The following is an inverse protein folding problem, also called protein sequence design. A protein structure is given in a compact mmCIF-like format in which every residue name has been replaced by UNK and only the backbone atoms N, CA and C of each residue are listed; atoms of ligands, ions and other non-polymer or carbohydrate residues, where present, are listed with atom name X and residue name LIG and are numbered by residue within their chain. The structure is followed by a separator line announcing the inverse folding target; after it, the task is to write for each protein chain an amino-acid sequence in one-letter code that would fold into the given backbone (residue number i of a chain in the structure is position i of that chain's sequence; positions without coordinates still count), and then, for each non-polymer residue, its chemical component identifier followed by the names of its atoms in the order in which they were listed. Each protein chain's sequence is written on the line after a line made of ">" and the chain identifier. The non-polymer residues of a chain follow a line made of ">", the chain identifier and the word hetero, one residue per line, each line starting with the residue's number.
data_IF_420977465959
#
_entry.id   IF_420977465959
#
_cell.length_a   1.000
_cell.length_b   1.000
_cell.length_c   1.000
_cell.angle_alpha   90.00
_cell.angle_beta   90.00
_cell.angle_gamma   90.00
#
_symmetry.space_group_name_H-M   'P 1'
#
loop_
_entity.id
_entity.type
_entity.pdbx_description
1 polymer ?
#
# COMPACT_ATOMS: atom_id res chain seq x y z
N UNK A 1 -26.61 -1.75 0.70
CA UNK A 1 -26.06 -3.48 0.71
C UNK A 1 -25.01 -2.78 2.06
N UNK A 2 -25.37 -3.67 3.24
CA UNK A 2 -25.07 -4.05 4.65
C UNK A 2 -23.68 -4.40 4.40
N UNK A 3 -22.48 -3.48 3.83
CA UNK A 3 -20.97 -3.78 4.02
C UNK A 3 -20.73 -4.21 5.06
N UNK A 4 -20.90 -5.81 5.39
CA UNK A 4 -20.11 -6.85 6.39
C UNK A 4 -19.59 -6.45 6.52
N UNK A 5 -18.41 -5.89 7.58
CA UNK A 5 -17.00 -5.78 7.98
C UNK A 5 -16.79 -7.56 8.65
N UNK A 6 -15.24 -7.90 8.40
CA UNK A 6 -14.85 -9.25 9.36
C UNK A 6 -14.68 -8.99 10.59
N UNK A 7 -15.88 -9.20 11.33
CA UNK A 7 -15.63 -9.69 13.00
C UNK A 7 -15.15 -8.71 13.45
N UNK A 8 -16.38 -7.30 14.39
CA UNK A 8 -15.92 -6.46 14.69
C UNK A 8 -15.07 -6.53 16.00
N UNK A 9 -13.95 -6.86 16.00
CA UNK A 9 -13.20 -6.84 17.12
C UNK A 9 -12.62 -5.66 17.48
N UNK A 10 -12.33 -4.96 18.51
CA UNK A 10 -11.38 -3.66 18.51
C UNK A 10 -10.52 -3.58 18.09
N UNK A 11 -10.59 -2.56 16.67
CA UNK A 11 -9.24 -2.72 15.43
C UNK A 11 -8.07 -1.66 16.74
N UNK A 12 -8.50 -1.05 17.46
CA UNK A 12 -7.44 0.03 18.01
C UNK A 12 -7.16 -0.91 18.99
N UNK A 13 -7.33 -1.80 19.56
CA UNK A 13 -6.30 -3.00 20.07
C UNK A 13 -5.34 -3.76 19.59
N UNK A 14 -5.93 -4.42 18.55
CA UNK A 14 -5.41 -5.30 17.74
C UNK A 14 -4.21 -4.65 16.38
N UNK A 15 -4.30 -2.98 16.13
CA UNK A 15 -2.99 -1.93 16.01
C UNK A 15 -2.33 -1.57 17.32
N UNK A 16 -2.45 -2.16 18.09
CA UNK A 16 -1.37 -1.64 19.19
C UNK A 16 -0.67 -2.73 19.08
N UNK A 17 1.11 -2.27 19.53
CA UNK A 17 2.40 -2.44 19.71
C UNK A 17 2.30 -3.09 21.21
N UNK A 18 2.49 -4.80 20.80
CA UNK A 18 2.15 -5.59 21.95
C UNK A 18 3.29 -5.17 23.40
N UNK A 19 3.24 -5.80 24.28
CA UNK A 19 4.23 -5.15 25.34
C UNK A 19 5.25 -6.17 25.33
N UNK A 20 6.67 -5.44 25.10
CA UNK A 20 7.73 -5.99 25.20
C UNK A 20 8.20 -6.61 23.43
N UNK A 21 7.66 -5.83 22.43
CA UNK A 21 7.81 -6.19 21.33
C UNK A 21 8.43 -5.17 20.56
N UNK A 22 9.29 -5.47 19.56
CA UNK A 22 10.24 -3.93 19.10
C UNK A 22 9.16 -3.60 17.88
N UNK A 23 9.50 -2.53 17.75
CA UNK A 23 8.53 -1.83 17.31
C UNK A 23 8.81 -2.06 15.20
N UNK A 24 10.22 -2.30 14.97
CA UNK A 24 10.00 -2.29 13.92
C UNK A 24 9.91 -3.77 13.26
N UNK A 25 9.82 -5.24 14.19
CA UNK A 25 9.24 -6.51 13.83
C UNK A 25 7.94 -6.15 13.77
N UNK A 26 7.03 -5.15 14.98
CA UNK A 26 5.40 -5.07 14.95
C UNK A 26 5.62 -4.49 13.11
N UNK A 27 6.03 -3.31 12.96
CA UNK A 27 5.56 -2.57 11.64
C UNK A 27 5.83 -3.21 10.65
N UNK A 28 6.89 -3.80 10.63
CA UNK A 28 7.15 -4.91 9.18
C UNK A 28 6.40 -6.03 9.15
N UNK A 29 5.99 -6.57 10.20
CA UNK A 29 4.73 -7.68 9.94
C UNK A 29 3.31 -6.87 9.35
N UNK A 30 2.95 -5.68 9.93
CA UNK A 30 1.97 -5.26 9.61
C UNK A 30 1.78 -4.33 8.51
N UNK A 31 2.91 -4.00 7.87
CA UNK A 31 3.12 -3.36 6.56
C UNK A 31 2.82 -4.08 5.44
N UNK A 32 3.86 -5.49 6.09
CA UNK A 32 3.70 -6.84 4.46
C UNK A 32 1.83 -7.39 4.74
N UNK A 33 1.32 -7.05 5.58
CA UNK A 33 0.00 -7.83 5.89
C UNK A 33 -1.01 -6.69 5.10
N UNK A 34 -0.69 -5.56 5.40
CA UNK A 34 -1.79 -4.36 4.97
C UNK A 34 -1.48 -4.16 2.83
N UNK A 35 -0.27 -4.14 2.87
CA UNK A 35 0.51 -4.38 1.10
C UNK A 35 -0.64 -5.70 0.83
N UNK A 36 -0.32 -6.97 1.24
CA UNK A 36 -1.00 -8.13 0.81
C UNK A 36 -2.89 -7.73 0.77
N UNK A 37 -3.62 -7.35 1.64
CA UNK A 37 -4.67 -6.66 1.91
C UNK A 37 -5.24 -5.70 0.64
N UNK A 38 -4.32 -4.85 0.31
CA UNK A 38 -4.54 -3.57 -0.96
C UNK A 38 -4.00 -4.34 -2.16
N UNK A 39 -2.96 -4.99 -2.36
CA UNK A 39 -3.06 -5.86 -3.67
C UNK A 39 -4.44 -6.99 -4.00
N UNK A 40 -5.10 -7.48 -2.87
CA UNK A 40 -6.07 -8.24 -3.35
C UNK A 40 -6.93 -7.59 -3.00
N UNK A 41 -7.26 -6.14 -2.95
CA UNK A 41 -8.38 -6.02 -3.14
C UNK A 41 -8.57 -4.77 -4.25
N UNK A 42 -7.38 -4.44 -4.81
CA UNK A 42 -7.59 -3.94 -6.18
C UNK A 42 -7.19 -4.69 -7.09
N UNK A 43 -6.84 -6.31 -7.04
CA UNK A 43 -6.96 -7.40 -8.09
C UNK A 43 -8.70 -7.31 -8.24
N UNK A 44 -9.64 -7.16 -7.49
CA UNK A 44 -10.79 -7.83 -7.60
C UNK A 44 -11.12 -6.64 -8.66
N UNK A 45 -11.06 -5.00 -8.66
CA UNK A 45 -11.09 -4.31 -9.92
C UNK A 45 -10.42 -4.23 -11.07
N UNK A 46 -9.93 -5.07 -10.98
CA UNK A 46 -8.88 -5.27 -12.61
C UNK A 46 -9.57 -5.27 -14.00
N UNK A 47 -10.92 -5.31 -13.44
CA UNK A 47 -11.92 -5.72 -14.88
C UNK A 47 -12.53 -4.42 -14.84
N UNK A 48 -12.47 -3.53 -13.65
CA UNK A 48 -13.24 -2.32 -14.08
C UNK A 48 -12.61 -0.87 -14.10
N UNK A 49 -11.32 -1.00 -13.42
CA UNK A 49 -10.27 -0.04 -13.31
C UNK A 49 -9.14 -0.25 -14.76
N UNK A 50 -9.86 0.21 -15.72
CA UNK A 50 -9.12 0.48 -16.79
C UNK A 50 -8.11 1.60 -17.10
N UNK A 51 -7.99 1.66 -18.40
CA UNK A 51 -7.17 2.95 -19.16
C UNK A 51 -8.09 3.61 -19.76
N UNK A 52 -9.40 3.40 -19.89
CA UNK A 52 -10.77 4.14 -20.67
C UNK A 52 -11.13 4.29 -19.91
N UNK A 53 -11.66 3.85 -18.44
CA UNK A 53 -12.44 4.11 -17.42
C UNK A 53 -11.72 5.06 -16.32
N UNK A 54 -10.50 4.62 -16.24
CA UNK A 54 -9.49 5.71 -15.35
C UNK A 54 -8.35 6.40 -16.05
N UNK A 55 -8.41 6.76 -16.90
CA UNK A 55 -6.72 7.56 -17.86
C UNK A 55 -6.05 8.17 -17.34
N UNK A 56 -6.16 8.50 -15.79
CA UNK A 56 -5.20 9.30 -15.29
C UNK A 56 -4.82 8.50 -13.71
N UNK A 57 -3.90 8.66 -13.06
CA UNK A 57 -4.53 8.67 -11.27
C UNK A 57 -4.70 9.94 -10.61
N UNK A 58 -5.77 9.89 -10.27
CA UNK A 58 -6.54 11.17 -9.78
C UNK A 58 -7.51 10.32 -7.88
N UNK A 59 -7.14 11.41 -7.57
CA UNK A 59 -7.80 11.41 -6.20
C UNK A 59 -8.74 12.43 -5.76
N UNK A 60 -9.86 12.73 -6.00
CA UNK A 60 -10.83 13.90 -5.47
C UNK A 60 -10.52 15.31 -6.25
N UNK A 61 -10.02 14.91 -7.67
CA UNK A 61 -9.40 15.97 -8.58
C UNK A 61 -8.03 16.27 -8.77
N UNK A 62 -7.08 15.64 -7.54
CA UNK A 62 -5.81 15.74 -7.55
C UNK A 62 -5.02 15.01 -8.67
N UNK A 63 -4.76 15.21 -9.38
CA UNK A 63 -3.61 14.63 -10.41
C UNK A 63 -2.43 13.99 -9.45
N UNK A 64 -2.16 12.54 -10.06
CA UNK A 64 -0.70 11.72 -9.55
C UNK A 64 -0.03 11.53 -10.53
N UNK A 65 1.04 11.87 -10.51
CA UNK A 65 2.43 11.45 -11.81
C UNK A 65 3.35 10.84 -11.02
N UNK A 66 3.66 9.55 -11.59
CA UNK A 66 4.71 8.56 -11.41
C UNK A 66 6.05 8.91 -11.22
N UNK A 67 6.86 8.74 -10.73
CA UNK A 67 8.43 9.57 -10.84
C UNK A 67 9.20 7.73 -10.88
N UNK A 68 9.81 7.63 -12.03
CA UNK A 68 11.04 6.35 -11.68
C UNK A 68 11.96 6.62 -10.94
N UNK A 69 13.02 5.60 -10.81
CA UNK A 69 14.55 5.47 -10.28
C UNK A 69 14.72 6.68 -10.66
N UNK A 70 15.13 7.35 -11.67
CA UNK A 70 15.67 8.35 -12.48
C UNK A 70 15.20 9.82 -12.34
N UNK A 71 13.80 9.67 -11.62
CA UNK A 71 12.86 11.06 -11.51
C UNK A 71 12.18 11.61 -12.32
N UNK A 72 12.16 10.81 -13.85
CA UNK A 72 11.42 10.78 -14.87
C UNK A 72 10.08 11.12 -14.72
N UNK A 73 8.90 12.14 -14.61
CA UNK A 73 7.61 11.85 -14.92
C UNK A 73 7.23 11.22 -15.64
N UNK A 74 6.53 10.13 -15.07
CA UNK A 74 5.97 8.98 -16.94
C UNK A 74 4.51 9.55 -16.34
N UNK A 75 3.84 9.53 -17.71
CA UNK A 75 2.69 9.81 -18.08
C UNK A 75 1.62 8.39 -17.78
N UNK A 76 1.09 8.33 -16.95
CA UNK A 76 -0.04 6.81 -16.42
C UNK A 76 -1.14 7.02 -16.09
N UNK A 77 -1.74 6.03 -16.51
CA UNK A 77 -2.75 5.94 -16.41
C UNK A 77 -3.34 5.21 -14.95
N UNK A 78 -4.40 5.20 -13.99
CA UNK A 78 -4.26 5.03 -12.65
C UNK A 78 -3.94 3.48 -12.63
N UNK A 79 -4.38 2.04 -13.35
CA UNK A 79 -4.20 0.80 -13.42
C UNK A 79 -2.72 0.75 -13.43
N UNK A 80 -1.65 1.27 -15.08
CA UNK A 80 -0.37 1.20 -14.59
C UNK A 80 0.21 1.81 -13.28
N UNK A 81 -0.35 3.01 -13.48
CA UNK A 81 0.28 3.71 -12.21
C UNK A 81 0.03 2.92 -10.53
N UNK A 82 -0.93 2.55 -10.63
CA UNK A 82 -1.45 1.23 -9.46
C UNK A 82 -0.39 0.13 -9.15
N UNK A 83 0.03 -0.24 -10.37
CA UNK A 83 0.79 -1.50 -10.34
C UNK A 83 2.25 -1.19 -10.24
N UNK A 84 2.66 0.11 -10.53
CA UNK A 84 4.36 0.32 -10.99
C UNK A 84 4.53 0.73 -9.36
N UNK A 85 3.15 1.27 -8.28
CA UNK A 85 3.52 1.45 -6.91
C UNK A 85 3.30 0.20 -6.29
N UNK A 86 2.42 -0.57 -6.37
CA UNK A 86 2.53 -2.12 -5.67
C UNK A 86 3.65 -3.03 -6.22
N UNK A 87 4.05 -3.10 -7.29
CA UNK A 87 5.40 -3.82 -7.49
C UNK A 87 6.49 -2.80 -6.81
N UNK A 88 7.01 -1.34 -7.10
CA UNK A 88 8.02 -0.90 -6.31
C UNK A 88 7.57 -1.01 -4.45
N UNK A 89 6.08 -1.54 -3.67
CA UNK A 89 6.46 -1.60 -2.69
C UNK A 89 7.17 -2.97 -2.19
N UNK A 90 6.00 -4.00 -3.20
CA UNK A 90 7.17 -5.48 -2.94
C UNK A 90 8.15 -6.20 -3.25
N UNK A 91 9.01 -5.06 -4.11
CA UNK A 91 10.38 -5.04 -4.73
C UNK A 91 10.96 -4.44 -3.01
N UNK A 92 10.51 -3.76 -2.27
CA UNK A 92 11.10 -2.92 -1.07
C UNK A 92 11.07 -4.43 0.55
N UNK A 93 9.71 -4.50 -0.16
CA UNK A 93 9.20 -6.10 0.69
C UNK A 93 10.37 -6.92 1.04
N UNK A 94 10.47 -7.31 -0.54
CA UNK A 94 11.21 -8.56 -0.69
C UNK A 94 13.26 -7.77 -0.38
N UNK A 95 13.48 -6.93 -0.25
CA UNK A 95 14.71 -6.53 0.26
C UNK A 95 14.75 -6.65 1.64
N UNK A 96 16.05 -8.04 1.73
CA UNK A 96 16.41 -8.24 2.92
C UNK A 96 17.38 -7.08 3.67
N UNK A 97 17.59 -6.06 3.22
CA UNK A 97 18.35 -4.72 3.65
C UNK A 97 17.43 -3.78 4.26
N UNK A 98 16.21 -3.75 4.34
CA UNK A 98 15.53 -3.19 4.33
C UNK A 98 14.43 -3.58 5.54
N UNK A 99 13.74 -5.26 5.05
CA UNK A 99 13.03 -5.74 5.54
C UNK A 99 13.47 -7.32 5.53
N UNK A 100 14.34 -7.37 6.79
CA UNK A 100 15.36 -8.24 7.27
C UNK A 100 14.43 -9.56 7.63
N UNK A 101 14.41 -10.90 6.69
CA UNK A 101 13.63 -12.12 7.42
C UNK A 101 14.48 -13.10 8.20
N UNK A 102 15.70 -12.81 8.81
CA UNK A 102 16.72 -13.33 9.30
C UNK A 102 16.46 -12.91 10.74
N UNK A 103 16.23 -13.91 12.09
CA UNK A 103 16.25 -13.01 13.68
C UNK A 103 17.52 -12.23 13.56
N UNK A 104 17.85 -11.43 14.45
CA UNK A 104 18.45 -10.45 15.01
C UNK A 104 19.62 -9.93 14.20
N UNK A 105 19.26 -9.83 12.51
CA UNK A 105 19.61 -8.62 11.83
C UNK A 105 18.68 -7.26 11.71
N UNK A 106 19.81 -6.41 11.96
CA UNK A 106 19.04 -5.36 12.46
C UNK A 106 18.37 -4.46 11.16
N UNK A 107 17.04 -3.77 11.40
CA UNK A 107 16.75 -3.53 10.62
C UNK A 107 17.39 -1.53 10.32
N UNK A 108 17.05 -0.77 9.14
CA UNK A 108 18.31 -0.09 8.88
C UNK A 108 17.31 1.18 9.63
N UNK A 109 18.09 2.41 9.76
CA UNK A 109 18.14 3.43 10.40
C UNK A 109 16.71 4.35 10.05
N UNK A 110 16.92 4.08 9.29
CA UNK A 110 15.24 5.09 8.21
C UNK A 110 14.20 4.29 8.24
N UNK A 111 14.00 2.59 8.91
CA UNK A 111 12.35 1.89 8.59
C UNK A 111 11.27 2.19 8.94
N UNK A 112 11.74 3.26 9.88
CA UNK A 112 10.23 3.93 10.40
C UNK A 112 9.63 4.75 9.28
N UNK A 113 10.65 5.66 8.50
CA UNK A 113 10.58 6.51 7.26
C UNK A 113 9.94 6.03 6.04
N UNK A 114 10.60 4.44 5.92
CA UNK A 114 9.86 3.80 5.02
C UNK A 114 9.18 3.10 4.96
N UNK A 115 8.77 2.24 6.27
CA UNK A 115 7.43 2.20 6.44
C UNK A 115 6.21 3.16 6.34
N UNK A 116 6.52 4.71 6.85
CA UNK A 116 5.59 5.72 6.31
C UNK A 116 4.99 6.32 4.85
N UNK A 117 6.04 5.71 4.00
CA UNK A 117 6.09 6.23 2.66
C UNK A 117 5.69 5.23 2.17
N UNK A 118 5.65 3.74 2.47
CA UNK A 118 4.81 2.40 1.53
C UNK A 118 3.58 2.94 2.14
N UNK A 119 3.30 3.46 3.76
CA UNK A 119 1.58 3.81 3.95
C UNK A 119 1.26 4.31 3.17
N UNK A 120 2.20 5.80 2.86
CA UNK A 120 1.33 6.88 2.42
C UNK A 120 1.14 6.26 0.80
N UNK A 121 1.75 5.45 0.14
CA UNK A 121 1.52 5.11 -1.39
C UNK A 121 0.26 3.84 -1.15
N UNK A 122 0.30 2.71 -0.33
CA UNK A 122 -1.17 2.20 -0.32
C UNK A 122 -2.52 2.72 0.01
N UNK A 123 -2.11 4.11 0.92
CA UNK A 123 -3.24 4.77 0.97
C UNK A 123 -3.92 5.42 0.13
N UNK A 124 -2.83 6.61 -1.46
CA UNK A 124 -3.02 6.79 -2.65
C UNK A 124 -4.03 5.80 -3.13
N UNK A 125 -3.50 4.10 -3.15
CA UNK A 125 -4.59 3.05 -4.24
C UNK A 125 -6.08 3.25 -3.18
N UNK A 126 -5.79 3.15 -1.80
CA UNK A 126 -7.42 3.15 -1.22
C UNK A 126 -7.84 4.68 -1.80
N UNK A 127 -7.73 5.23 -1.68
CA UNK A 127 -8.07 6.63 -1.56
C UNK A 127 -8.28 6.90 -2.74
N UNK A 128 -8.12 5.76 -4.29
CA UNK A 128 -8.65 5.81 -5.56
C UNK A 128 -9.42 4.53 -5.49
N UNK A 129 -9.63 3.56 -5.01
CA UNK A 129 -10.61 2.76 -4.80
C UNK A 129 -11.56 3.39 -4.16
N UNK A 130 -11.60 3.98 -2.80
CA UNK A 130 -13.14 4.40 -2.17
C UNK A 130 -14.13 5.89 -3.55
N UNK A 131 -12.95 6.69 -4.02
CA UNK A 131 -13.46 7.35 -5.16
C UNK A 131 -14.02 7.28 -6.43
N UNK A 132 -13.35 6.34 -7.05
CA UNK A 132 -13.77 6.24 -8.57
C UNK A 132 -14.67 4.90 -8.35
N UNK A 133 -14.43 3.75 -7.79
CA UNK A 133 -15.24 2.46 -7.81
C UNK A 133 -15.83 2.09 -6.34
N UNK A 134 -16.33 3.06 -5.63
CA UNK A 134 -17.43 3.18 -4.32
C UNK A 134 -18.59 2.05 -4.27
N UNK A 135 -18.83 2.65 -6.04
CA UNK A 135 -20.36 2.71 -6.33
C UNK A 135 -20.61 1.40 -7.66
N UNK A 136 -19.68 0.72 -7.85
CA UNK A 136 -19.43 0.09 -8.55
C UNK A 136 -20.19 -1.77 -7.96
#
# INVERSE_FOLDING_TARGET
>A
MDCQTLGSGNLRDAVRLPKGEDINEWLAVNIADLSNQVCMLYGMLDTICTSSSCPKMSVQGHEYDFQDSQKQTLHTTAPMYISYLLTGIQEQLDDETIFPSQLGKPFPADFISICEGIMCQLFRVFAHVYHAHLNE
#
